data_IF_595915515475
#
_entry.id   IF_595915515475
#
_cell.length_a   1.000
_cell.length_b   1.000
_cell.length_c   1.000
_cell.angle_alpha   90.00
_cell.angle_beta   90.00
_cell.angle_gamma   90.00
#
_symmetry.space_group_name_H-M   'P 1'
#
loop_
_entity.id
_entity.type
_entity.pdbx_description
1 polymer ?
#
# COMPACT_ATOMS: atom_id res chain seq x y z
N UNK A 1 23.84 19.21 35.83
CA UNK A 1 24.45 20.57 35.22
C UNK A 1 23.82 20.49 34.24
N UNK A 2 22.20 21.10 32.96
CA UNK A 2 21.79 20.79 32.13
C UNK A 2 22.85 21.31 30.87
N UNK A 3 22.88 20.42 30.10
CA UNK A 3 23.74 21.08 28.63
C UNK A 3 23.14 22.03 28.06
N UNK A 4 23.18 23.10 27.77
CA UNK A 4 22.38 24.27 27.35
C UNK A 4 22.97 24.18 26.09
N UNK A 5 21.85 23.44 25.13
CA UNK A 5 21.86 22.83 23.10
C UNK A 5 22.03 24.53 22.87
N UNK A 6 22.74 24.87 21.78
CA UNK A 6 22.61 25.86 21.27
C UNK A 6 21.16 25.82 20.07
N UNK A 7 20.51 27.20 19.83
CA UNK A 7 19.21 26.51 18.70
C UNK A 7 19.89 26.05 17.01
N UNK A 8 20.92 26.19 17.44
CA UNK A 8 21.78 25.86 16.22
C UNK A 8 21.67 23.99 16.20
N UNK A 9 22.25 23.49 17.19
CA UNK A 9 22.58 22.18 17.27
C UNK A 9 20.78 21.19 17.18
N UNK A 10 20.36 22.09 17.84
CA UNK A 10 18.54 21.64 17.64
C UNK A 10 17.91 21.82 16.28
N UNK A 11 18.34 22.76 15.35
CA UNK A 11 17.89 22.84 14.22
C UNK A 11 18.78 21.99 13.18
N UNK A 12 19.95 21.43 13.52
CA UNK A 12 20.48 20.64 12.33
C UNK A 12 19.93 19.24 12.61
N UNK A 13 19.44 18.89 11.93
CA UNK A 13 18.87 17.59 11.72
C UNK A 13 19.78 16.55 11.29
N UNK A 14 19.60 15.98 12.71
CA UNK A 14 20.59 14.47 12.94
C UNK A 14 20.06 13.37 12.19
N UNK A 15 20.83 13.33 10.93
CA UNK A 15 20.76 12.28 9.62
C UNK A 15 20.65 11.03 10.33
N UNK A 16 21.65 10.85 11.39
CA UNK A 16 21.66 9.62 11.45
C UNK A 16 20.55 8.76 13.02
N UNK A 17 19.76 9.62 13.40
CA UNK A 17 18.45 9.86 14.38
C UNK A 17 17.22 9.55 13.36
N UNK A 18 16.93 9.70 12.40
CA UNK A 18 15.74 9.47 11.92
C UNK A 18 15.35 8.11 11.64
N UNK A 19 14.67 7.61 13.09
CA UNK A 19 14.34 5.96 12.61
C UNK A 19 13.61 5.72 11.87
N UNK A 20 13.62 4.83 10.64
CA UNK A 20 12.70 4.80 9.98
C UNK A 20 11.44 4.17 10.57
N UNK A 21 10.04 4.30 10.16
CA UNK A 21 8.68 3.88 10.37
C UNK A 21 9.04 2.20 10.89
N UNK A 22 9.52 1.55 9.84
CA UNK A 22 9.84 0.25 10.04
C UNK A 22 10.95 -0.37 10.64
N UNK A 23 10.78 -1.11 11.35
CA UNK A 23 11.94 -2.12 11.83
C UNK A 23 11.75 -3.37 11.04
N UNK A 24 13.13 -3.08 9.92
CA UNK A 24 13.19 -4.43 9.39
C UNK A 24 13.90 -5.36 10.28
N UNK A 25 13.70 -7.07 10.11
CA UNK A 25 13.83 -7.83 10.52
C UNK A 25 15.60 -7.88 10.02
N UNK A 26 16.49 -8.50 11.12
CA UNK A 26 17.34 -8.40 10.94
C UNK A 26 17.96 -9.65 9.97
N UNK A 27 18.77 -9.72 8.53
CA UNK A 27 18.99 -10.93 7.70
C UNK A 27 19.93 -11.16 8.39
N UNK A 28 19.94 -12.86 8.21
CA UNK A 28 20.99 -13.18 8.61
C UNK A 28 22.61 -12.57 7.77
N UNK A 29 23.29 -12.60 8.17
CA UNK A 29 24.49 -11.54 7.68
C UNK A 29 25.29 -12.67 6.19
N UNK A 30 24.66 -13.97 6.24
CA UNK A 30 24.97 -14.62 5.43
C UNK A 30 24.27 -14.21 4.18
N UNK A 31 22.93 -13.59 3.90
CA UNK A 31 21.67 -13.62 2.95
C UNK A 31 21.95 -12.09 2.20
N UNK A 32 22.72 -12.25 1.56
CA UNK A 32 22.32 -10.78 0.70
C UNK A 32 21.44 -10.42 -0.45
N UNK A 33 20.21 -10.06 0.53
CA UNK A 33 19.06 -9.68 -0.47
C UNK A 33 19.28 -8.32 -0.91
N UNK A 34 19.54 -8.20 -2.54
CA UNK A 34 19.51 -7.27 -3.18
C UNK A 34 18.45 -7.35 -3.55
N UNK A 35 17.63 -6.22 -4.02
CA UNK A 35 16.73 -6.13 -4.53
C UNK A 35 17.30 -5.61 -6.13
N UNK A 36 17.07 -6.38 -7.00
CA UNK A 36 17.41 -6.55 -8.07
C UNK A 36 16.78 -5.00 -8.64
N UNK A 37 18.02 -3.97 -9.15
CA UNK A 37 17.29 -2.69 -9.66
C UNK A 37 16.29 -3.20 -10.65
N UNK A 38 16.85 -3.88 -11.95
CA UNK A 38 15.51 -4.37 -12.72
C UNK A 38 14.06 -4.74 -12.08
N UNK A 39 14.11 -5.04 -10.90
CA UNK A 39 12.82 -5.43 -10.45
C UNK A 39 12.26 -4.12 -9.73
N UNK A 40 12.35 -3.05 -9.27
CA UNK A 40 12.20 -1.78 -8.63
C UNK A 40 11.33 -1.13 -10.04
N UNK A 41 11.45 -1.21 -11.17
CA UNK A 41 11.04 -0.69 -12.30
C UNK A 41 9.80 -1.46 -12.36
N UNK A 42 9.68 -2.34 -11.94
CA UNK A 42 8.11 -3.27 -12.29
C UNK A 42 7.27 -2.97 -11.23
N UNK A 43 7.38 -2.36 -10.32
CA UNK A 43 6.69 -2.09 -9.00
C UNK A 43 5.77 -0.67 -10.00
N UNK A 44 4.54 -1.23 -9.66
CA UNK A 44 3.19 -0.33 -10.18
C UNK A 44 3.54 1.18 -8.81
N UNK A 45 3.81 2.13 -8.83
CA UNK A 45 3.81 3.06 -7.91
C UNK A 45 2.42 4.03 -7.68
N UNK A 46 2.43 3.90 -6.30
CA UNK A 46 1.20 4.41 -5.90
C UNK A 46 1.32 6.03 -5.30
N UNK A 47 1.06 6.99 -5.38
CA UNK A 47 1.08 8.33 -5.83
C UNK A 47 0.17 8.98 -4.19
N UNK A 48 -1.20 8.64 -4.18
CA UNK A 48 -2.07 8.52 -3.16
C UNK A 48 -3.15 9.29 -3.37
N UNK A 49 -3.13 9.59 -4.78
CA UNK A 49 -4.30 10.12 -5.36
C UNK A 49 -5.68 9.42 -5.30
N UNK A 50 -6.76 10.45 -5.53
CA UNK A 50 -7.81 9.90 -5.02
C UNK A 50 -8.62 8.82 -5.82
N UNK A 51 -8.06 9.27 -7.30
CA UNK A 51 -8.45 7.88 -8.18
C UNK A 51 -7.97 6.25 -7.96
N UNK A 52 -6.85 6.28 -7.29
CA UNK A 52 -5.87 4.88 -6.94
C UNK A 52 -6.70 4.17 -6.44
N UNK A 53 -6.74 2.88 -6.88
CA UNK A 53 -6.80 2.03 -6.26
C UNK A 53 -5.85 1.55 -5.13
N UNK A 54 -5.62 1.20 -4.40
CA UNK A 54 -4.59 0.36 -2.86
C UNK A 54 -5.11 -0.98 -3.12
N UNK A 55 -6.19 -1.54 -2.88
CA UNK A 55 -6.39 -3.28 -3.04
C UNK A 55 -5.57 -3.32 -4.62
N UNK A 56 -5.52 -2.44 -6.13
CA UNK A 56 -5.14 -3.15 -7.06
C UNK A 56 -3.75 -2.77 -6.58
N UNK A 57 -2.77 -1.54 -6.24
CA UNK A 57 -1.78 -1.79 -5.83
C UNK A 57 -1.13 -2.78 -4.78
N UNK A 58 -1.53 -3.01 -4.09
CA UNK A 58 -1.50 -4.57 -3.25
C UNK A 58 -1.20 -5.88 -3.80
N UNK A 59 -2.57 -5.57 -4.54
CA UNK A 59 -2.34 -7.15 -5.73
C UNK A 59 -1.04 -7.43 -6.46
N UNK A 60 -0.77 -6.40 -7.23
CA UNK A 60 0.38 -6.12 -8.07
C UNK A 60 1.63 -6.27 -7.04
N UNK A 61 1.68 -5.46 -6.05
CA UNK A 61 2.56 -5.39 -5.37
C UNK A 61 3.16 -7.02 -4.61
N UNK A 62 1.62 -7.66 -4.25
CA UNK A 62 1.62 -9.18 -4.12
C UNK A 62 2.35 -10.51 -5.20
N UNK A 63 2.14 -9.95 -6.31
CA UNK A 63 2.85 -10.30 -7.56
C UNK A 63 3.76 -10.70 -7.96
N UNK A 64 4.17 -9.21 -7.98
CA UNK A 64 6.19 -9.34 -7.25
C UNK A 64 6.93 -9.96 -6.98
N UNK A 65 6.18 -9.66 -5.79
CA UNK A 65 6.84 -10.11 -4.57
C UNK A 65 7.57 -12.00 -4.86
N UNK A 66 6.10 -12.58 -5.02
CA UNK A 66 5.81 -13.67 -5.15
C UNK A 66 6.46 -14.77 -6.05
N UNK A 67 6.58 -13.58 -7.49
CA UNK A 67 7.81 -13.78 -8.37
C UNK A 67 9.14 -14.21 -8.15
N UNK A 68 9.35 -13.31 -7.29
CA UNK A 68 10.96 -13.19 -6.57
C UNK A 68 11.82 -14.14 -5.79
N UNK A 69 11.03 -15.12 -4.98
CA UNK A 69 11.51 -16.18 -3.99
C UNK A 69 12.99 -16.28 -3.91
N UNK A 70 13.64 -15.19 -3.59
CA UNK A 70 14.83 -15.40 -3.01
C UNK A 70 15.49 -16.30 -1.67
N UNK A 71 16.17 -17.48 -1.41
CA UNK A 71 16.50 -18.43 -0.68
C UNK A 71 16.62 -17.89 0.02
N UNK A 72 15.71 -18.28 1.72
CA UNK A 72 16.68 -17.58 2.71
C UNK A 72 15.90 -16.43 3.30
N UNK A 73 15.01 -15.55 2.71
CA UNK A 73 14.24 -14.23 2.47
C UNK A 73 12.62 -15.00 3.01
N UNK A 74 12.35 -14.26 4.14
CA UNK A 74 10.37 -14.61 3.97
C UNK A 74 9.73 -13.43 3.33
N UNK A 75 8.60 -14.16 2.44
CA UNK A 75 7.90 -13.23 1.42
C UNK A 75 7.24 -11.66 2.34
N UNK A 76 7.27 -11.89 3.89
CA UNK A 76 6.73 -10.63 4.42
C UNK A 76 7.80 -9.87 4.69
N UNK A 77 9.11 -10.23 4.38
CA UNK A 77 10.34 -8.93 4.42
C UNK A 77 10.24 -8.67 2.76
N UNK A 78 10.15 -9.28 2.31
CA UNK A 78 10.02 -8.96 0.41
C UNK A 78 9.17 -7.27 0.41
N UNK A 79 7.70 -8.21 0.61
CA UNK A 79 6.69 -6.99 0.59
C UNK A 79 7.06 -6.02 1.44
N UNK A 80 7.49 -6.02 2.62
CA UNK A 80 7.97 -4.42 3.43
C UNK A 80 9.22 -4.12 2.36
N UNK A 81 10.18 -4.63 2.01
CA UNK A 81 11.08 -3.92 1.12
C UNK A 81 10.39 -3.24 -0.19
N UNK A 82 9.65 -3.82 -0.66
CA UNK A 82 9.53 -3.95 -1.63
C UNK A 82 8.38 -2.59 -2.03
N UNK A 83 7.40 -2.58 -0.77
CA UNK A 83 6.46 -1.40 -0.63
C UNK A 83 7.00 -0.19 -0.80
N UNK A 84 7.71 0.23 0.05
CA UNK A 84 8.71 1.27 0.42
C UNK A 84 9.12 1.90 -1.06
N UNK A 85 9.34 0.81 -1.90
CA UNK A 85 10.10 1.64 -3.25
C UNK A 85 8.88 2.01 -4.14
N UNK A 86 7.79 1.09 -3.69
CA UNK A 86 6.54 1.21 -4.30
C UNK A 86 5.68 2.80 -4.09
N UNK A 87 5.93 3.95 -3.25
CA UNK A 87 5.32 4.53 -2.88
C UNK A 87 5.57 5.70 -3.31
N UNK A 88 5.07 6.64 -4.02
CA UNK A 88 5.51 7.97 -4.53
C UNK A 88 4.52 9.25 -4.00
N UNK A 89 5.27 10.35 -4.02
CA UNK A 89 4.27 11.37 -3.63
C UNK A 89 3.94 11.91 -2.57
N UNK A 90 2.70 12.05 -2.27
CA UNK A 90 1.91 11.74 -0.92
C UNK A 90 1.85 10.74 -0.06
N UNK A 91 1.91 9.93 -0.59
CA UNK A 91 2.18 8.34 -0.28
C UNK A 91 3.13 8.04 0.17
N UNK A 92 4.70 8.56 -0.35
CA UNK A 92 5.84 8.94 0.51
C UNK A 92 5.93 9.56 1.46
N UNK A 93 5.02 10.66 1.61
CA UNK A 93 5.03 11.66 2.64
C UNK A 93 4.41 10.79 3.78
N UNK A 94 3.50 10.31 3.54
CA UNK A 94 2.59 9.59 5.01
C UNK A 94 3.22 8.86 5.33
N UNK A 95 4.14 7.94 4.75
CA UNK A 95 5.21 6.80 5.27
C UNK A 95 5.99 7.33 6.16
N UNK A 96 6.60 8.67 5.81
CA UNK A 96 7.58 9.43 6.86
C UNK A 96 6.80 9.99 8.06
N UNK A 97 5.54 10.41 7.88
CA UNK A 97 4.94 10.51 8.94
C UNK A 97 4.60 9.54 9.85
N UNK A 98 4.57 8.49 9.69
CA UNK A 98 3.99 7.76 11.04
C UNK A 98 5.45 7.38 12.10
N UNK A 99 5.15 6.91 13.03
CA UNK A 99 5.95 6.81 14.46
C UNK A 99 7.08 6.12 13.92
N UNK A 100 8.15 6.26 14.81
CA UNK A 100 9.30 5.42 14.40
C UNK A 100 8.94 3.71 14.86
N UNK A 101 9.32 2.89 14.70
CA UNK A 101 9.46 1.41 14.92
C UNK A 101 7.66 1.14 15.19
N UNK A 102 6.80 1.88 14.33
CA UNK A 102 5.93 1.81 14.20
C UNK A 102 4.83 0.29 13.76
N UNK A 103 6.11 0.07 12.48
CA UNK A 103 5.55 -1.52 11.62
C UNK A 103 6.98 -2.00 11.86
N UNK A 104 6.47 -3.40 12.30
CA UNK A 104 7.27 -4.18 12.38
C UNK A 104 7.21 -5.66 11.64
N UNK A 105 5.60 -6.08 10.75
CA UNK A 105 5.34 -6.50 9.96
C UNK A 105 4.36 -5.98 8.82
N UNK A 106 4.06 -6.78 7.76
CA UNK A 106 3.89 -6.74 6.83
C UNK A 106 2.15 -6.31 6.84
N UNK A 107 1.83 -7.48 7.55
CA UNK A 107 -0.06 -7.22 8.17
C UNK A 107 -0.06 -6.16 8.81
N UNK A 108 0.89 -5.30 9.40
CA UNK A 108 0.55 -3.93 10.22
C UNK A 108 0.58 -2.70 8.94
N UNK A 109 1.87 -2.73 8.17
CA UNK A 109 1.77 -1.82 7.22
C UNK A 109 0.43 -2.26 6.08
N UNK A 110 0.44 -3.13 5.72
CA UNK A 110 -1.00 -3.24 5.22
C UNK A 110 -2.02 -2.71 5.50
N UNK A 111 -2.64 -2.85 6.94
CA UNK A 111 -3.67 -2.23 7.87
C UNK A 111 -3.18 -0.61 7.65
N UNK A 112 -2.46 -0.32 8.41
CA UNK A 112 -2.12 1.17 8.37
C UNK A 112 -2.17 1.99 6.51
N UNK A 113 -1.71 1.13 5.67
CA UNK A 113 -1.95 1.79 4.21
C UNK A 113 -3.12 2.22 3.61
N UNK A 114 -4.01 0.74 4.05
CA UNK A 114 -5.67 0.23 3.99
C UNK A 114 -6.73 1.27 5.04
N UNK A 115 -6.31 1.56 6.18
CA UNK A 115 -7.17 2.75 6.65
C UNK A 115 -6.55 3.78 6.29
N UNK A 116 -5.55 4.27 5.72
CA UNK A 116 -5.42 5.78 5.14
C UNK A 116 -5.91 5.87 3.86
N UNK A 117 -6.09 4.59 2.72
CA UNK A 117 -6.14 5.01 1.67
C UNK A 117 -7.57 4.48 0.83
N UNK A 118 -7.96 3.46 1.85
CA UNK A 118 -9.02 2.90 1.27
C UNK A 118 -10.03 2.82 3.28
N UNK A 119 -10.58 3.91 3.48
CA UNK A 119 -11.56 4.40 4.91
C UNK A 119 -12.86 3.63 4.72
N UNK A 120 -12.93 3.59 5.49
CA UNK A 120 -14.77 2.61 5.84
C UNK A 120 -15.76 4.04 4.78
N UNK A 121 -15.39 5.25 4.86
CA UNK A 121 -16.62 5.82 4.10
C UNK A 121 -16.02 5.90 2.84
N UNK A 122 -14.82 5.27 1.96
CA UNK A 122 -14.85 4.95 0.92
C UNK A 122 -15.78 3.94 0.30
N UNK A 123 -15.59 2.56 1.45
CA UNK A 123 -16.23 1.18 1.40
C UNK A 123 -17.83 1.56 1.17
N UNK A 124 -18.79 2.24 2.24
CA UNK A 124 -19.48 2.69 2.18
C UNK A 124 -19.90 3.72 0.51
N UNK A 125 -19.82 4.53 0.06
CA UNK A 125 -19.70 5.11 -1.09
C UNK A 125 -20.04 4.15 -2.19
N UNK A 126 -18.52 3.27 -2.25
CA UNK A 126 -18.42 2.38 -3.74
C UNK A 126 -19.78 0.90 -2.94
N UNK A 127 -20.22 0.80 -2.01
CA UNK A 127 -21.60 -0.14 -1.70
C UNK A 127 -22.87 0.76 -2.26
N UNK A 128 -22.86 1.77 -2.03
CA UNK A 128 -24.13 2.62 -2.49
C UNK A 128 -23.60 3.20 -4.25
N UNK A 129 -22.79 3.22 -4.52
CA UNK A 129 -22.50 3.25 -5.97
C UNK A 129 -23.27 1.57 -6.95
N UNK A 130 -22.60 0.55 -5.63
CA UNK A 130 -22.89 -0.67 -6.54
C UNK A 130 -24.24 -0.81 -6.61
N UNK A 131 -24.90 -0.50 -5.45
CA UNK A 131 -26.32 -0.71 -5.38
C UNK A 131 -27.25 0.25 -6.27
N UNK A 132 -27.06 1.08 -6.62
CA UNK A 132 -27.60 2.59 -7.12
C UNK A 132 -26.81 2.32 -8.61
N UNK A 133 -26.28 1.22 -9.24
CA UNK A 133 -25.67 1.33 -10.99
C UNK A 133 -27.15 0.82 -11.22
N UNK A 134 -27.19 1.32 -12.51
CA UNK A 134 -27.91 1.56 -13.48
C UNK A 134 -27.61 1.78 -14.75
N UNK A 135 -28.22 0.64 -15.89
CA UNK A 135 -28.12 0.67 -17.73
C UNK A 135 -28.49 2.04 -18.07
N UNK A 136 -27.30 2.81 -18.70
CA UNK A 136 -28.03 3.99 -19.21
C UNK A 136 -28.34 3.48 -20.37
N UNK A 137 -29.63 4.92 -21.14
CA UNK A 137 -30.18 4.05 -22.11
C UNK A 137 -28.98 4.66 -23.51
N UNK A 138 -29.28 3.80 -24.45
CA UNK A 138 -27.85 3.69 -25.50
C UNK A 138 -26.74 2.53 -24.74
N UNK A 139 -26.22 2.19 -23.96
CA UNK A 139 -25.39 1.29 -23.48
C UNK A 139 -25.95 -0.15 -23.54
N UNK A 140 -24.83 -1.01 -23.86
CA UNK A 140 -24.88 -2.38 -24.14
C UNK A 140 -24.62 -3.18 -22.82
N UNK A 141 -25.67 -4.41 -23.09
CA UNK A 141 -25.85 -4.95 -21.39
C UNK A 141 -24.26 -5.32 -21.46
N UNK A 142 -23.29 -5.58 -22.48
CA UNK A 142 -22.14 -6.30 -22.07
C UNK A 142 -21.48 -4.73 -21.46
N UNK A 143 -21.30 -3.94 -22.13
CA UNK A 143 -20.91 -2.43 -20.82
C UNK A 143 -21.39 -2.16 -20.00
N UNK A 144 -22.33 -2.33 -19.38
CA UNK A 144 -23.43 -2.13 -18.32
C UNK A 144 -22.40 -3.05 -16.99
N UNK A 145 -22.12 -4.28 -17.77
CA UNK A 145 -21.77 -5.63 -17.17
C UNK A 145 -20.52 -5.51 -16.43
N UNK A 146 -19.70 -4.80 -17.61
CA UNK A 146 -18.38 -4.76 -17.54
C UNK A 146 -18.19 -3.30 -16.08
N UNK A 147 -18.62 -2.53 -16.65
CA UNK A 147 -18.69 -1.50 -15.70
C UNK A 147 -18.80 -1.77 -14.18
N UNK A 148 -20.03 -2.77 -13.94
CA UNK A 148 -20.71 -3.33 -12.80
C UNK A 148 -19.49 -4.57 -12.32
N UNK A 149 -18.95 -5.04 -12.90
CA UNK A 149 -17.66 -6.18 -12.17
C UNK A 149 -16.21 -5.39 -11.90
N UNK A 150 -16.38 -4.15 -12.27
CA UNK A 150 -15.16 -2.99 -12.10
C UNK A 150 -15.41 -2.18 -10.85
N UNK A 151 -16.52 -1.91 -10.55
CA UNK A 151 -17.17 -1.62 -9.40
C UNK A 151 -17.15 -2.40 -8.33
N UNK A 152 -17.26 -3.51 -8.52
CA UNK A 152 -17.38 -4.58 -7.44
C UNK A 152 -16.09 -5.46 -7.47
N UNK A 153 -15.57 -5.19 -7.86
CA UNK A 153 -13.76 -5.73 -8.23
C UNK A 153 -12.84 -4.36 -7.50
N UNK A 154 -13.27 -2.99 -7.34
CA UNK A 154 -12.90 -2.10 -6.09
C UNK A 154 -12.96 -2.05 -4.81
N UNK A 155 -14.47 -2.94 -4.42
CA UNK A 155 -14.35 -3.36 -3.33
C UNK A 155 -14.53 -4.89 -3.10
N UNK A 156 -13.54 -5.56 -2.35
CA UNK A 156 -13.67 -6.77 -1.69
C UNK A 156 -14.43 -7.16 -1.23
N UNK A 157 -14.05 -6.60 -0.24
CA UNK A 157 -15.27 -6.58 1.12
C UNK A 157 -16.75 -5.77 0.82
N UNK A 158 -17.24 -5.99 -0.70
CA UNK A 158 -18.51 -5.19 -0.77
C UNK A 158 -19.96 -6.25 0.00
N UNK A 159 -19.79 -7.15 0.55
CA UNK A 159 -20.71 -8.20 1.07
C UNK A 159 -21.66 -8.34 0.00
N UNK A 160 -22.03 -8.38 -0.73
CA UNK A 160 -22.92 -8.46 -1.81
C UNK A 160 -22.52 -10.03 -2.07
N UNK A 161 -23.81 -10.68 -2.00
CA UNK A 161 -24.34 -12.35 -1.88
C UNK A 161 -23.70 -12.28 -3.74
N UNK A 162 -22.64 -13.50 -4.32
CA UNK A 162 -22.66 -13.90 -5.32
C UNK A 162 -23.92 -13.86 -6.35
N UNK A 163 -24.81 -14.62 -5.36
CA UNK A 163 -26.05 -14.93 -5.87
C UNK A 163 -27.05 -13.57 -6.32
N UNK A 164 -26.47 -12.46 -5.91
CA UNK A 164 -27.24 -11.15 -6.43
C UNK A 164 -26.60 -10.20 -7.20
N UNK A 165 -25.44 -11.10 -8.05
CA UNK A 165 -24.41 -10.80 -8.85
C UNK A 165 -24.34 -11.82 -10.23
N UNK A 166 -25.57 -12.35 -10.28
CA UNK A 166 -25.86 -13.30 -11.00
C UNK A 166 -27.58 -12.81 -11.97
#
# INVERSE_FOLDING_TARGET
MAEIQTLKELATPDLNQQPLCTTFPTLDATIAFELKSGLIHLFLTFHGLAGEDPHKHLKELHMVCTSMKPMGVTEDQIKLRAFLFSLKDSAKDWLYYLPSGSIKTWNEMKNLFLEKYFPASRVANIRKEICGVRKYNGESLHEYWECFKKLCASCPCHQISELLLI
#
